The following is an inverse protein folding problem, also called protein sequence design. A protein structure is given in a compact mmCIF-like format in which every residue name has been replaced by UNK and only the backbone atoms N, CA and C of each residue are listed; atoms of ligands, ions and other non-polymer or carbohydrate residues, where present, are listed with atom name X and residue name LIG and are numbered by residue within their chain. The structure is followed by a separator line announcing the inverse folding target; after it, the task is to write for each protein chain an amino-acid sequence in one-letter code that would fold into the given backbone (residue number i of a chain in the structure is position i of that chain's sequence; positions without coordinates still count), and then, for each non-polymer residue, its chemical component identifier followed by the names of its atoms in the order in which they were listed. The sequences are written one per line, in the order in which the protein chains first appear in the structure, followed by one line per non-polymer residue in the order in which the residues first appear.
data_IF_613933131485
#
_entry.id   IF_613933131485
#
_cell.length_a   1.000
_cell.length_b   1.000
_cell.length_c   1.000
_cell.angle_alpha   90.00
_cell.angle_beta   90.00
_cell.angle_gamma   90.00
#
_symmetry.space_group_name_H-M   'P 1'
#
loop_
_entity.id
_entity.type
_entity.pdbx_description
1 polymer ?
#
# COMPACT_ATOMS: atom_id res chain seq x y z
N UNK A 1 0.51 14.57 18.08
CA UNK A 1 1.14 14.94 16.94
C UNK A 1 0.76 13.71 15.69
N UNK A 2 -0.02 14.31 14.63
CA UNK A 2 -0.28 13.21 13.73
C UNK A 2 1.04 13.15 12.70
N UNK A 3 1.33 12.44 12.11
CA UNK A 3 2.17 12.27 10.74
C UNK A 3 1.58 12.25 9.43
N UNK A 4 0.68 11.47 8.84
CA UNK A 4 -0.25 11.47 8.44
C UNK A 4 -1.54 10.28 8.40
N UNK A 5 -2.19 10.20 7.63
CA UNK A 5 -3.05 9.05 7.18
C UNK A 5 -2.81 7.82 6.29
N UNK A 6 -3.36 6.66 6.04
CA UNK A 6 -2.77 5.72 5.41
C UNK A 6 -4.02 5.11 5.29
N UNK A 7 -4.17 4.99 4.24
CA UNK A 7 -5.32 4.01 3.10
C UNK A 7 -5.21 3.07 1.71
N UNK A 8 -5.99 1.94 1.80
CA UNK A 8 -5.34 1.28 0.46
C UNK A 8 -6.69 1.49 -0.56
N UNK A 9 -5.91 1.12 -1.78
CA UNK A 9 -6.52 1.12 -3.06
C UNK A 9 -6.20 0.53 -4.14
N UNK A 10 -7.06 -0.08 -4.80
CA UNK A 10 -7.09 -1.07 -5.49
C UNK A 10 -6.54 -0.63 -7.32
N UNK A 11 -5.70 -1.32 -7.51
CA UNK A 11 -5.05 -0.81 -8.55
C UNK A 11 -5.79 -2.39 -9.60
N UNK A 12 -6.45 -2.00 -10.95
CA UNK A 12 -6.57 -3.26 -11.76
C UNK A 12 -5.46 -3.96 -12.38
N UNK A 13 -5.52 -4.97 -13.12
CA UNK A 13 -4.28 -5.19 -13.50
C UNK A 13 -5.06 -6.74 -14.00
N UNK A 14 -4.20 -7.11 -15.53
CA UNK A 14 -4.05 -8.67 -15.23
C UNK A 14 -3.49 -9.43 -15.15
N UNK A 15 -4.03 -10.27 -13.78
CA UNK A 15 -3.49 -11.42 -12.99
C UNK A 15 -2.64 -12.25 -13.64
N UNK A 16 -1.79 -12.94 -13.29
CA UNK A 16 -0.89 -13.51 -13.18
C UNK A 16 -1.23 -14.87 -13.72
N UNK A 17 -1.05 -15.79 -14.79
CA UNK A 17 -1.17 -16.99 -15.06
C UNK A 17 -1.84 -18.02 -13.86
N UNK A 18 -2.78 -18.83 -13.42
CA UNK A 18 -2.50 -19.42 -12.33
C UNK A 18 -2.83 -18.92 -11.16
N UNK A 19 -2.81 -17.40 -11.11
CA UNK A 19 -2.51 -16.93 -9.54
C UNK A 19 -4.20 -15.92 -9.60
N UNK A 20 -5.09 -15.99 -10.53
CA UNK A 20 -6.18 -15.07 -10.95
C UNK A 20 -6.71 -15.14 -9.72
N UNK A 21 -7.29 -15.85 -8.58
CA UNK A 21 -8.07 -15.67 -7.59
C UNK A 21 -7.49 -15.32 -6.43
N UNK A 22 -6.36 -15.04 -6.73
CA UNK A 22 -5.86 -14.18 -5.34
C UNK A 22 -5.68 -12.65 -5.82
N UNK A 23 -5.70 -12.33 -7.24
CA UNK A 23 -5.82 -11.01 -7.42
C UNK A 23 -7.50 -10.32 -7.70
N UNK A 24 -8.79 -11.47 -7.93
CA UNK A 24 -10.10 -10.93 -7.71
C UNK A 24 -10.59 -10.72 -6.39
N UNK A 25 -10.81 -9.29 -6.29
CA UNK A 25 -10.96 -8.52 -5.16
C UNK A 25 -12.68 -9.11 -5.12
N UNK A 26 -13.46 -8.07 -3.71
CA UNK A 26 -14.52 -7.86 -3.61
C UNK A 26 -15.50 -7.38 -4.45
N UNK A 27 -14.79 -6.65 -5.32
CA UNK A 27 -15.25 -5.43 -6.15
C UNK A 27 -15.59 -6.06 -7.65
N UNK A 28 -15.41 -7.62 -7.68
CA UNK A 28 -15.52 -8.26 -8.92
C UNK A 28 -14.59 -8.11 -10.16
N UNK A 29 -13.23 -7.33 -9.86
CA UNK A 29 -12.15 -7.66 -10.78
C UNK A 29 -11.08 -7.86 -9.92
N UNK A 30 -9.61 -8.21 -11.32
CA UNK A 30 -8.49 -8.05 -10.55
C UNK A 30 -7.81 -7.40 -10.04
N UNK A 31 -7.20 -7.19 -8.70
CA UNK A 31 -6.35 -6.23 -8.77
C UNK A 31 -5.08 -6.44 -7.81
N UNK A 32 -4.13 -5.12 -7.77
CA UNK A 32 -3.12 -5.18 -6.78
C UNK A 32 -3.35 -4.52 -5.99
N UNK A 33 -3.45 -4.26 -4.40
CA UNK A 33 -3.63 -3.28 -3.83
C UNK A 33 -2.17 -2.46 -3.68
N UNK A 34 -2.52 -0.78 -3.54
CA UNK A 34 -1.70 0.13 -3.30
C UNK A 34 -2.19 0.20 -2.22
N UNK A 35 -1.14 0.34 -1.37
CA UNK A 35 -0.84 1.09 0.48
C UNK A 35 -0.31 2.27 0.55
N UNK A 36 -1.16 3.69 0.78
CA UNK A 36 -0.08 4.82 0.89
C UNK A 36 -0.40 5.67 2.00
N UNK A 37 0.68 5.94 2.45
CA UNK A 37 0.81 6.88 3.50
C UNK A 37 0.76 8.72 2.34
N UNK A 38 -0.12 9.67 3.06
CA UNK A 38 -0.32 11.09 2.47
C UNK A 38 0.04 11.73 4.43
N UNK A 39 0.89 12.64 3.68
CA UNK A 39 1.06 13.84 4.73
C UNK A 39 -0.48 15.07 5.04
N UNK A 40 -0.38 16.12 5.57
CA UNK A 40 -1.08 17.00 5.87
C UNK A 40 -0.80 18.00 5.09
N UNK A 41 -0.05 17.74 4.12
CA UNK A 41 0.42 18.98 3.10
C UNK A 41 -0.17 17.97 1.53
N UNK A 42 -1.01 16.87 1.38
CA UNK A 42 -1.48 16.06 0.88
C UNK A 42 -0.44 15.11 -0.28
N UNK A 43 1.12 15.61 0.13
CA UNK A 43 2.03 14.60 -0.04
C UNK A 43 2.20 13.13 0.34
N UNK A 44 2.32 12.27 -0.93
CA UNK A 44 2.72 10.91 -0.82
C UNK A 44 4.34 10.53 -0.04
N UNK A 45 4.28 10.17 1.25
CA UNK A 45 5.18 9.78 2.01
C UNK A 45 5.95 8.77 1.81
N UNK A 46 4.67 7.48 1.81
CA UNK A 46 5.16 6.48 1.64
C UNK A 46 4.33 5.43 0.82
N UNK A 47 4.45 4.66 -0.03
CA UNK A 47 3.79 3.69 -0.85
C UNK A 47 4.39 2.17 -1.06
N UNK A 48 3.71 1.20 -0.25
CA UNK A 48 3.90 0.36 -0.84
C UNK A 48 2.92 -0.82 -1.44
N UNK A 49 3.23 -1.44 -3.26
CA UNK A 49 2.20 -2.17 -3.72
C UNK A 49 3.14 -3.34 -4.09
N UNK A 50 1.95 -4.14 -4.85
CA UNK A 50 1.27 -5.36 -5.27
C UNK A 50 1.04 -6.15 -4.20
N UNK A 51 0.66 -6.52 -2.97
CA UNK A 51 -0.37 -7.01 -2.40
C UNK A 51 -1.51 -7.65 -3.37
N UNK A 52 -2.05 -8.91 -3.60
CA UNK A 52 -3.22 -9.47 -4.07
C UNK A 52 -3.72 -8.76 -3.43
N UNK A 53 -4.83 -8.55 -4.72
CA UNK A 53 -6.49 -7.82 -4.85
C UNK A 53 -7.37 -8.51 -3.99
N UNK A 54 -7.38 -10.09 -3.32
CA UNK A 54 -8.19 -10.58 -2.19
C UNK A 54 -7.57 -9.89 -0.65
N UNK A 55 -6.72 -9.62 -0.57
CA UNK A 55 -5.35 -9.09 0.94
C UNK A 55 -6.51 -8.03 1.06
N UNK A 56 -6.68 -7.65 2.66
CA UNK A 56 -7.31 -6.86 3.29
C UNK A 56 -6.07 -5.91 3.61
N UNK A 57 -6.48 -4.20 4.32
CA UNK A 57 -5.09 -3.92 4.04
C UNK A 57 -5.31 -3.52 5.53
N UNK A 58 -5.26 -4.37 6.70
CA UNK A 58 -4.76 -4.95 7.72
C UNK A 58 -3.52 -5.99 7.59
N UNK A 59 -3.79 -6.69 6.63
CA UNK A 59 -2.95 -8.06 6.20
C UNK A 59 -1.72 -7.20 5.06
N UNK A 60 -1.72 -6.20 4.47
CA UNK A 60 -1.25 -5.37 3.50
C UNK A 60 -0.33 -4.39 4.52
N UNK A 61 -0.37 -3.68 5.52
CA UNK A 61 -0.54 -2.84 6.46
C UNK A 61 0.44 -3.65 7.52
N UNK A 62 0.60 -4.78 7.68
CA UNK A 62 1.38 -5.58 8.63
C UNK A 62 2.70 -6.43 8.15
N UNK A 63 2.51 -6.50 6.66
CA UNK A 63 3.33 -7.25 5.62
C UNK A 63 4.45 -5.64 4.67
N UNK A 64 3.86 -4.81 5.54
CA UNK A 64 4.59 -3.53 4.92
C UNK A 64 5.58 -3.03 6.01
N UNK A 65 6.78 -2.49 5.60
CA UNK A 65 7.72 -1.82 6.50
C UNK A 65 7.29 -0.82 6.81
N UNK A 66 6.28 0.60 6.54
CA UNK A 66 5.36 1.49 7.03
C UNK A 66 6.18 1.57 8.19
N UNK A 67 6.11 1.17 9.19
CA UNK A 67 6.25 1.01 10.66
C UNK A 67 7.70 1.31 10.66
N UNK A 68 8.48 0.60 10.41
CA UNK A 68 10.18 1.10 10.09
C UNK A 68 10.60 2.12 9.63
N UNK A 69 9.72 2.54 8.54
CA UNK A 69 10.02 4.23 7.73
C UNK A 69 9.57 5.03 8.42
N UNK A 70 8.58 5.07 9.32
CA UNK A 70 8.15 6.27 9.98
C UNK A 70 8.45 6.38 11.45
N UNK A 71 9.38 5.09 11.90
CA UNK A 71 10.60 5.34 13.23
C UNK A 71 11.82 6.05 12.51
N UNK A 72 11.90 6.14 11.10
CA UNK A 72 13.21 6.85 10.88
C UNK A 72 12.83 8.30 11.36
N UNK A 73 14.02 8.84 11.77
CA UNK A 73 13.74 10.51 12.13
C UNK A 73 13.88 11.31 11.10
N UNK A 74 14.49 11.02 9.98
CA UNK A 74 14.56 11.76 8.46
C UNK A 74 12.74 11.34 7.85
N UNK A 75 12.18 10.66 7.53
CA UNK A 75 11.00 10.21 7.26
C UNK A 75 10.24 11.59 7.03
N UNK A 76 9.89 12.27 8.32
CA UNK A 76 9.25 13.93 7.88
C UNK A 76 10.22 14.88 6.90
N UNK A 77 11.07 14.39 5.89
CA UNK A 77 11.72 15.34 5.41
C UNK A 77 11.59 15.85 4.15
N UNK A 78 10.50 14.71 3.64
CA UNK A 78 9.89 14.96 2.16
C UNK A 78 10.37 13.77 1.50
N UNK A 79 10.91 12.52 2.02
CA UNK A 79 11.21 11.63 0.84
C UNK A 79 10.15 10.58 1.09
N UNK A 80 9.73 10.49 -0.28
CA UNK A 80 8.90 8.83 -1.17
C UNK A 80 9.49 7.75 -1.00
N UNK A 81 8.94 6.83 0.21
CA UNK A 81 9.71 5.76 0.21
C UNK A 81 8.50 5.05 -0.57
N UNK A 82 8.98 4.39 -1.74
CA UNK A 82 8.32 2.84 -2.60
C UNK A 82 8.96 1.70 -2.20
N UNK A 83 8.20 0.91 -1.96
CA UNK A 83 8.11 -0.59 -1.52
C UNK A 83 7.47 -1.47 -2.44
N UNK A 84 7.73 -2.85 -2.76
CA UNK A 84 7.23 -3.88 -3.46
C UNK A 84 6.96 -5.02 -2.30
N UNK A 85 5.84 -5.37 -2.20
CA UNK A 85 5.75 -6.60 -1.17
C UNK A 85 5.68 -7.76 -2.25
#
# INVERSE_FOLDING_TARGET
MCIGCIDGTHISIEPPTGAETDYFNYKKFHSVIVLAVVDASLKFTYINIGAPGRCNDSYVYSQSRVLDVMKNPIYAQNYLTIQNT
#
